data_IF_110981664588
#
_entry.id   IF_110981664588
#
_cell.length_a   1.000
_cell.length_b   1.000
_cell.length_c   1.000
_cell.angle_alpha   90.00
_cell.angle_beta   90.00
_cell.angle_gamma   90.00
#
_symmetry.space_group_name_H-M   'P 1'
#
loop_
_entity.id
_entity.type
_entity.pdbx_description
1 polymer ?
#
# COMPACT_ATOMS: atom_id res chain seq x y z
N UNK A 1 6.72 11.18 11.06
CA UNK A 1 7.12 11.73 10.12
C UNK A 1 7.03 10.47 8.86
N UNK A 2 6.45 11.12 7.76
CA UNK A 2 6.57 10.63 6.69
C UNK A 2 7.61 9.85 5.73
N UNK A 3 7.68 9.09 5.37
CA UNK A 3 8.04 8.41 4.34
C UNK A 3 7.51 7.97 3.19
N UNK A 4 8.49 8.42 1.44
CA UNK A 4 7.65 8.90 0.83
C UNK A 4 8.54 8.23 -0.62
N UNK A 5 8.44 7.69 -1.70
CA UNK A 5 9.44 7.42 -2.89
C UNK A 5 9.53 8.68 -3.53
N UNK A 6 10.40 9.05 -4.33
CA UNK A 6 10.91 10.07 -4.65
C UNK A 6 10.28 10.77 -6.05
N UNK A 7 8.78 10.44 -6.28
CA UNK A 7 8.30 11.28 -7.01
C UNK A 7 7.91 12.25 -7.14
N UNK A 8 8.09 12.93 -8.39
CA UNK A 8 8.25 14.86 -8.56
C UNK A 8 6.91 15.44 -7.69
N UNK A 9 6.03 14.86 -7.24
CA UNK A 9 4.72 15.44 -6.37
C UNK A 9 5.43 14.86 -5.21
N UNK A 10 5.58 14.30 -4.21
CA UNK A 10 6.44 14.46 -2.90
C UNK A 10 7.52 15.48 -2.43
N UNK A 11 7.11 16.66 -3.04
CA UNK A 11 7.98 17.71 -2.38
C UNK A 11 7.64 18.56 -1.44
N UNK A 12 7.60 17.99 -0.24
CA UNK A 12 7.26 18.94 0.98
C UNK A 12 8.48 18.96 2.47
N UNK A 13 8.85 19.51 3.22
CA UNK A 13 9.46 19.64 4.25
C UNK A 13 9.66 18.75 5.20
N UNK A 14 8.34 17.80 5.19
CA UNK A 14 8.06 16.84 6.10
C UNK A 14 8.33 15.71 5.73
N UNK A 15 8.82 15.00 4.39
CA UNK A 15 8.79 14.45 3.77
C UNK A 15 10.29 13.69 3.86
N UNK A 16 10.51 12.19 4.38
CA UNK A 16 11.44 12.00 4.15
C UNK A 16 11.39 11.02 2.79
N UNK A 17 12.86 11.07 1.82
CA UNK A 17 12.17 10.50 0.64
C UNK A 17 13.08 9.33 0.63
N UNK A 18 12.89 8.33 0.32
CA UNK A 18 13.51 6.85 0.62
C UNK A 18 14.78 6.91 -0.72
N UNK A 19 15.65 6.05 -0.67
CA UNK A 19 17.04 5.99 -2.07
C UNK A 19 16.12 5.16 -2.89
N UNK A 20 16.37 6.08 -4.24
CA UNK A 20 16.43 5.87 -5.23
C UNK A 20 16.40 4.24 -5.74
N UNK A 21 15.72 3.92 -6.83
CA UNK A 21 15.15 2.68 -6.92
C UNK A 21 14.81 1.36 -5.90
N UNK A 22 14.57 2.28 -4.80
CA UNK A 22 14.71 1.04 -3.51
C UNK A 22 12.93 0.63 -3.20
N UNK A 23 11.73 -0.16 -3.98
CA UNK A 23 10.83 -0.41 -3.55
C UNK A 23 10.73 -0.89 -2.18
N UNK A 24 11.92 -2.05 -2.32
CA UNK A 24 11.38 -2.81 -1.04
C UNK A 24 11.68 -2.21 -0.07
N UNK A 25 12.05 -1.01 0.24
CA UNK A 25 12.10 -0.07 1.60
C UNK A 25 10.28 0.46 2.00
N UNK A 26 9.77 0.66 0.67
CA UNK A 26 8.37 1.32 0.52
C UNK A 26 7.26 0.17 0.96
N UNK A 27 7.06 0.56 2.51
CA UNK A 27 6.18 -0.31 2.95
C UNK A 27 4.61 -0.64 2.18
N UNK A 28 4.33 0.25 1.50
CA UNK A 28 3.13 0.13 0.55
C UNK A 28 2.93 -0.47 -0.51
N UNK A 29 4.04 -1.06 -1.29
CA UNK A 29 4.56 -1.87 -1.86
C UNK A 29 4.04 -3.00 -1.73
N UNK A 30 3.95 -3.85 -0.25
CA UNK A 30 3.55 -4.69 0.05
C UNK A 30 2.40 -4.91 0.16
N UNK A 31 1.95 -3.98 0.45
CA UNK A 31 -0.29 -3.97 0.39
C UNK A 31 -0.46 -3.59 -0.89
N UNK A 32 0.19 -3.24 -1.78
CA UNK A 32 -0.41 -3.47 -3.23
C UNK A 32 0.30 -4.69 -3.27
N UNK A 33 1.15 -5.62 -3.18
CA UNK A 33 1.13 -6.98 -3.79
C UNK A 33 -0.10 -7.71 -2.70
N UNK A 34 -0.30 -7.49 -1.77
CA UNK A 34 -1.29 -8.51 -1.44
C UNK A 34 -3.22 -7.77 -1.87
N UNK A 35 -3.18 -6.47 -1.80
CA UNK A 35 -4.31 -5.69 -2.69
C UNK A 35 -4.77 -7.02 -3.97
N UNK A 36 -3.40 -6.96 -4.74
CA UNK A 36 -3.12 -7.58 -6.31
C UNK A 36 -3.66 -9.04 -5.77
N UNK A 37 -3.41 -9.48 -5.07
CA UNK A 37 -3.56 -11.22 -4.94
C UNK A 37 -5.00 -10.95 -4.48
N UNK A 38 -4.86 -10.66 -3.57
CA UNK A 38 -6.96 -10.35 -3.22
C UNK A 38 -7.82 -10.28 -3.46
N UNK A 39 -7.98 -8.86 -4.17
CA UNK A 39 -8.86 -8.37 -5.06
C UNK A 39 -8.64 -8.22 -6.35
N UNK A 40 -7.71 -7.20 -6.71
CA UNK A 40 -7.45 -7.48 -8.10
C UNK A 40 -7.31 -8.84 -9.37
N UNK A 41 -6.41 -9.58 -8.80
CA UNK A 41 -6.04 -10.86 -9.98
C UNK A 41 -7.20 -11.59 -10.31
N UNK A 42 -7.25 -11.89 -11.18
CA UNK A 42 -8.03 -13.11 -12.26
C UNK A 42 -9.55 -12.29 -11.48
N UNK A 43 -9.80 -11.13 -11.14
CA UNK A 43 -11.14 -10.93 -11.40
C UNK A 43 -11.34 -9.46 -11.78
N UNK A 44 -12.64 -9.47 -12.14
CA UNK A 44 -13.25 -8.61 -13.29
C UNK A 44 -14.21 -7.68 -12.17
N UNK A 45 -14.53 -6.73 -12.45
CA UNK A 45 -15.29 -5.48 -11.68
C UNK A 45 -16.18 -4.88 -12.62
N UNK A 46 -17.41 -4.85 -12.90
CA UNK A 46 -18.28 -4.19 -13.98
C UNK A 46 -18.02 -3.03 -13.49
N UNK A 47 -18.29 -2.24 -12.60
CA UNK A 47 -17.80 -1.60 -12.18
C UNK A 47 -17.40 -1.00 -10.63
N UNK A 48 -16.81 0.71 -11.07
CA UNK A 48 -15.67 0.98 -10.12
C UNK A 48 -16.34 1.36 -8.85
N UNK A 49 -17.92 0.86 -8.64
CA UNK A 49 -18.50 0.89 -6.92
C UNK A 49 -18.18 -0.52 -6.49
N UNK A 50 -18.43 -1.20 -7.10
CA UNK A 50 -18.14 -2.71 -6.59
C UNK A 50 -16.27 -2.87 -6.48
N UNK A 51 -15.71 -2.51 -6.83
CA UNK A 51 -14.15 -2.01 -6.86
C UNK A 51 -13.59 -1.41 -5.47
N UNK A 52 -14.40 -0.72 -5.70
CA UNK A 52 -13.88 0.39 -4.35
C UNK A 52 -14.38 -0.11 -3.23
N UNK A 53 -15.49 -0.90 -2.84
CA UNK A 53 -16.31 -1.70 -2.04
C UNK A 53 -15.72 -2.95 -1.26
N UNK A 54 -14.56 -3.87 -2.45
CA UNK A 54 -14.01 -4.76 -2.40
C UNK A 54 -12.51 -4.20 -1.94
N UNK A 55 -12.31 -3.35 -2.18
CA UNK A 55 -10.81 -2.82 -2.10
C UNK A 55 -11.11 -2.34 -0.22
N UNK A 56 -12.24 -1.11 -0.04
CA UNK A 56 -12.53 -0.67 1.10
C UNK A 56 -12.67 -1.73 2.31
N UNK A 57 -13.17 -2.89 1.94
CA UNK A 57 -13.76 -4.21 2.99
C UNK A 57 -12.55 -4.87 3.12
N UNK A 58 -11.06 -5.33 1.89
CA UNK A 58 -10.23 -5.80 1.95
C UNK A 58 -8.93 -5.12 2.87
N UNK A 59 -8.99 -3.42 2.75
CA UNK A 59 -8.12 -2.46 3.86
C UNK A 59 -8.47 -3.10 5.39
N UNK A 60 -9.76 -2.90 5.38
CA UNK A 60 -10.51 -2.66 6.72
C UNK A 60 -10.26 -4.39 7.31
N UNK A 61 -10.18 -5.52 6.67
CA UNK A 61 -9.54 -6.77 7.02
C UNK A 61 -8.17 -6.72 7.45
N UNK A 62 -7.34 -6.24 6.34
CA UNK A 62 -6.03 -6.13 7.09
C UNK A 62 -5.36 -5.14 7.88
N UNK A 63 -5.94 -4.07 8.32
CA UNK A 63 -6.12 -3.19 9.16
C UNK A 63 -6.56 -3.88 10.54
N UNK A 64 -7.54 -4.68 10.61
CA UNK A 64 -8.38 -5.27 12.09
C UNK A 64 -6.93 -6.13 12.42
N UNK A 65 -6.29 -7.00 11.21
CA UNK A 65 -4.98 -7.69 11.69
C UNK A 65 -3.93 -7.30 12.07
N UNK A 66 -3.67 -6.25 12.77
CA UNK A 66 -2.37 -5.37 13.52
C UNK A 66 -1.53 -6.30 13.75
N UNK A 67 -1.05 -7.15 13.37
CA UNK A 67 -0.12 -8.13 13.88
C UNK A 67 0.89 -7.82 12.59
N UNK A 68 -0.19 -8.30 11.55
CA UNK A 68 0.63 -8.27 9.93
C UNK A 68 1.07 -7.03 9.48
N UNK A 69 0.25 -5.92 10.21
CA UNK A 69 0.94 -4.81 9.13
C UNK A 69 2.52 -4.28 9.98
N UNK A 70 2.62 -3.83 11.56
CA UNK A 70 3.83 -4.42 11.52
C UNK A 70 4.76 -4.90 11.33
N UNK A 71 4.83 -5.97 10.90
CA UNK A 71 6.01 -6.68 10.18
C UNK A 71 6.06 -6.70 8.67
N UNK A 72 5.18 -5.65 8.38
CA UNK A 72 5.44 -4.90 6.89
C UNK A 72 6.19 -3.40 7.11
N UNK A 73 6.24 -2.84 8.17
CA UNK A 73 7.39 -2.06 8.62
C UNK A 73 8.34 -2.28 8.83
N UNK A 74 8.71 -3.48 9.52
CA UNK A 74 9.96 -3.44 10.43
C UNK A 74 10.85 -3.62 10.21
N UNK A 75 11.22 -3.51 8.94
CA UNK A 75 12.89 -3.55 8.20
C UNK A 75 12.51 -2.37 7.28
N UNK A 76 12.41 -1.36 7.96
CA UNK A 76 12.52 0.51 7.07
C UNK A 76 13.34 1.10 7.95
#
# INVERSE_FOLDING_TARGET
MLYLDRAGWHTGRKVKQLPAYSPQLNPVERVWKLLRLNVTHNRFYQFVTLFESALSSFLKSISRKHKKIHVLCHNI
#
